data_IF_776967255306
#
_entry.id   IF_776967255306
#
_cell.length_a   1.000
_cell.length_b   1.000
_cell.length_c   1.000
_cell.angle_alpha   90.00
_cell.angle_beta   90.00
_cell.angle_gamma   90.00
#
_symmetry.space_group_name_H-M   'P 1'
#
loop_
_entity.id
_entity.type
_entity.pdbx_description
1 polymer ?
#
# COMPACT_ATOMS: atom_id res chain seq x y z
N UNK A 1 8.55 -21.73 -26.50
CA UNK A 1 7.98 -21.12 -25.37
C UNK A 1 6.62 -19.80 -25.92
N UNK A 2 5.80 -20.00 -25.65
CA UNK A 2 4.67 -19.23 -25.95
C UNK A 2 4.73 -17.63 -24.93
N UNK A 3 5.14 -16.80 -26.56
CA UNK A 3 5.66 -15.18 -26.13
C UNK A 3 4.24 -14.09 -25.53
N UNK A 4 3.87 -14.30 -23.93
CA UNK A 4 2.92 -13.58 -23.20
C UNK A 4 2.86 -12.11 -23.75
N UNK A 5 2.77 -11.50 -24.62
CA UNK A 5 2.25 -10.00 -24.91
C UNK A 5 1.59 -9.45 -24.12
N UNK A 6 1.89 -8.60 -23.07
CA UNK A 6 1.04 -7.93 -22.11
C UNK A 6 0.48 -6.92 -22.81
N UNK A 7 -0.71 -6.34 -22.88
CA UNK A 7 -1.01 -4.90 -23.16
C UNK A 7 -0.13 -3.59 -22.73
N UNK A 8 0.25 -2.92 -23.55
CA UNK A 8 1.02 -1.62 -22.31
C UNK A 8 -0.51 -1.51 -21.49
N UNK A 9 0.27 -0.85 -20.15
CA UNK A 9 -0.20 -0.20 -19.43
C UNK A 9 -1.22 0.80 -19.96
N UNK A 10 -2.82 1.20 -20.17
CA UNK A 10 -3.20 2.48 -19.88
C UNK A 10 -2.96 3.15 -18.83
N UNK A 11 -1.33 4.33 -19.15
CA UNK A 11 -1.37 5.29 -18.10
C UNK A 11 -1.87 6.61 -18.72
N UNK A 12 -2.82 6.76 -18.12
CA UNK A 12 -3.78 7.96 -17.77
C UNK A 12 -2.73 9.22 -17.91
N UNK A 13 -1.16 9.21 -18.31
CA UNK A 13 -0.20 10.27 -17.46
C UNK A 13 0.44 10.11 -19.13
N UNK A 14 0.46 9.50 -20.03
CA UNK A 14 1.21 9.32 -21.25
C UNK A 14 0.71 10.18 -22.04
N UNK A 15 -0.52 11.14 -22.15
CA UNK A 15 -0.79 12.30 -23.57
C UNK A 15 -0.13 13.92 -23.05
N UNK A 16 1.03 14.16 -23.12
CA UNK A 16 1.13 15.46 -22.82
C UNK A 16 1.12 16.16 -24.42
N UNK A 17 0.26 16.13 -24.95
CA UNK A 17 -0.61 16.82 -26.26
C UNK A 17 -1.74 17.17 -26.33
N UNK A 18 -2.53 17.40 -25.95
CA UNK A 18 -3.52 18.15 -26.54
C UNK A 18 -4.70 18.85 -25.07
N UNK A 19 -4.28 19.07 -23.91
CA UNK A 19 -5.33 18.87 -22.42
C UNK A 19 -6.15 20.42 -23.02
N UNK A 20 -7.26 20.32 -23.84
CA UNK A 20 -8.30 21.22 -23.45
C UNK A 20 -8.77 21.09 -22.13
N UNK A 21 -8.43 21.54 -20.98
CA UNK A 21 -8.79 21.06 -20.00
C UNK A 21 -10.08 21.04 -19.33
N UNK A 22 -11.30 20.66 -19.64
CA UNK A 22 -12.53 20.50 -19.50
C UNK A 22 -12.91 19.39 -18.10
N UNK A 23 -11.73 18.82 -17.92
CA UNK A 23 -11.54 18.05 -16.28
C UNK A 23 -11.95 19.64 -15.44
N UNK A 24 -12.62 19.42 -14.26
CA UNK A 24 -12.54 20.20 -13.13
C UNK A 24 -11.25 19.78 -12.58
N UNK A 25 -9.61 20.58 -12.63
CA UNK A 25 -8.37 20.12 -12.23
C UNK A 25 -8.54 20.09 -10.78
N UNK A 26 -8.30 18.77 -10.13
CA UNK A 26 -8.77 18.10 -8.87
C UNK A 26 -8.05 19.33 -8.12
N UNK A 27 -8.79 20.06 -7.26
CA UNK A 27 -8.68 21.29 -6.05
C UNK A 27 -8.15 20.32 -5.50
N UNK A 28 -7.03 20.33 -4.50
CA UNK A 28 -6.07 19.80 -3.18
C UNK A 28 -6.74 20.20 -2.05
N UNK A 29 -7.54 19.45 -1.28
CA UNK A 29 -7.85 20.17 0.35
C UNK A 29 -6.59 20.55 0.64
N UNK A 30 -7.01 21.72 1.61
CA UNK A 30 -5.60 22.73 2.32
C UNK A 30 -4.82 21.89 3.41
N UNK A 31 -5.38 20.25 3.99
CA UNK A 31 -4.58 19.90 4.66
C UNK A 31 -3.86 19.18 3.77
N UNK A 32 -3.71 18.28 2.21
CA UNK A 32 -3.07 17.86 1.74
C UNK A 32 -1.85 18.98 1.03
N UNK A 33 -2.07 20.17 1.36
CA UNK A 33 -1.27 21.04 0.63
C UNK A 33 0.07 21.99 2.01
N UNK A 34 1.23 22.34 1.68
CA UNK A 34 2.11 22.98 2.87
C UNK A 34 1.00 24.19 3.11
N UNK A 35 1.37 24.86 4.29
CA UNK A 35 1.89 24.36 5.43
C UNK A 35 1.51 23.19 6.13
N UNK A 36 0.09 23.67 6.15
CA UNK A 36 -0.68 22.02 6.76
C UNK A 36 -0.02 20.57 6.63
N UNK A 37 -0.10 20.19 5.56
CA UNK A 37 0.27 19.00 5.36
C UNK A 37 1.69 18.50 6.46
N UNK A 38 2.50 19.72 6.05
CA UNK A 38 3.99 19.51 7.00
C UNK A 38 3.64 19.74 8.65
N UNK A 39 2.38 20.46 9.27
CA UNK A 39 2.52 20.16 10.54
C UNK A 39 1.57 18.72 10.61
N UNK A 40 0.87 17.86 9.71
CA UNK A 40 0.12 17.08 9.90
C UNK A 40 1.23 15.95 9.87
N UNK A 41 1.80 15.73 9.26
CA UNK A 41 2.82 14.73 9.01
C UNK A 41 4.04 14.82 10.21
N UNK A 42 4.33 15.99 10.61
CA UNK A 42 5.13 15.99 12.11
C UNK A 42 4.46 15.29 13.09
N UNK A 43 3.32 15.62 13.46
CA UNK A 43 2.17 14.77 14.47
C UNK A 43 1.61 13.84 14.21
N UNK A 44 1.93 13.06 12.79
CA UNK A 44 1.89 11.08 12.63
C UNK A 44 3.14 10.73 12.76
N UNK A 45 4.24 11.24 12.68
CA UNK A 45 5.29 11.01 12.40
C UNK A 45 6.05 9.93 13.86
N UNK A 46 5.39 10.30 14.97
CA UNK A 46 5.63 9.15 16.58
C UNK A 46 4.27 8.36 17.10
N UNK A 47 2.99 8.58 15.88
CA UNK A 47 1.78 7.04 16.29
C UNK A 47 2.39 6.28 15.47
N UNK A 48 1.54 5.26 16.78
CA UNK A 48 1.71 4.16 16.20
C UNK A 48 1.11 3.29 15.26
N UNK A 49 1.40 2.77 13.56
CA UNK A 49 0.12 2.30 12.95
C UNK A 49 -0.17 0.98 13.43
N UNK A 50 -0.10 0.11 13.88
CA UNK A 50 -0.51 -0.85 14.44
C UNK A 50 -1.40 -1.16 15.20
N UNK A 51 -1.84 0.12 16.19
CA UNK A 51 -2.58 0.35 17.04
C UNK A 51 -3.48 0.91 16.60
N UNK A 52 -3.80 1.69 15.02
CA UNK A 52 -4.89 2.26 14.35
C UNK A 52 -5.30 1.29 13.37
N UNK A 53 -4.53 0.45 13.05
CA UNK A 53 -4.93 -0.39 11.58
C UNK A 53 -4.92 -2.25 12.38
N UNK A 54 -4.04 -2.34 13.38
CA UNK A 54 -4.10 -3.51 13.33
C UNK A 54 -3.04 -4.57 12.40
N UNK A 55 -2.91 -5.40 12.49
CA UNK A 55 -1.51 -6.29 11.91
C UNK A 55 -2.24 -6.49 10.55
N UNK A 56 -1.18 -6.31 9.47
CA UNK A 56 -1.49 -6.45 8.19
C UNK A 56 -2.20 -8.28 8.21
N UNK A 57 -3.29 -8.58 7.31
CA UNK A 57 -3.30 -9.52 7.37
C UNK A 57 -3.29 -10.33 5.99
N UNK A 58 -2.97 -11.59 5.82
CA UNK A 58 -2.63 -12.08 4.68
C UNK A 58 -3.75 -12.00 3.33
N UNK A 59 -3.21 -11.50 2.26
CA UNK A 59 -4.57 -11.49 1.28
C UNK A 59 -5.27 -12.33 0.60
N UNK A 60 -6.49 -12.84 0.74
CA UNK A 60 -6.97 -14.01 0.43
C UNK A 60 -7.46 -13.43 -0.92
N UNK A 61 -7.14 -13.74 -2.30
CA UNK A 61 -7.77 -13.56 -3.55
C UNK A 61 -9.34 -14.18 -3.86
N UNK A 62 -9.24 -15.73 -3.39
CA UNK A 62 -10.49 -16.04 -3.40
C UNK A 62 -11.77 -15.04 -2.59
N UNK A 63 -11.95 -14.19 -1.60
CA UNK A 63 -12.74 -13.31 -0.71
C UNK A 63 -13.08 -12.10 -1.36
N UNK A 64 -11.74 -11.61 -2.18
CA UNK A 64 -11.19 -10.20 -2.85
C UNK A 64 -12.35 -10.63 -4.47
N UNK A 65 -11.83 -11.70 -5.20
CA UNK A 65 -12.59 -11.76 -6.33
C UNK A 65 -13.76 -12.80 -6.27
N UNK A 66 -14.53 -13.27 -5.01
CA UNK A 66 -15.48 -14.00 -4.98
C UNK A 66 -15.20 -15.55 -6.30
N UNK A 67 -14.22 -15.61 -6.57
CA UNK A 67 -14.12 -16.17 -7.83
C UNK A 67 -14.00 -17.79 -7.68
N UNK A 68 -14.69 -18.73 -8.23
CA UNK A 68 -14.25 -20.34 -7.87
C UNK A 68 -12.34 -21.07 -8.14
N UNK A 69 -12.63 -21.77 -7.01
CA UNK A 69 -10.61 -22.44 -6.82
C UNK A 69 -10.46 -22.79 -8.04
N UNK A 70 -9.33 -22.39 -9.28
CA UNK A 70 -9.23 -22.94 -10.19
C UNK A 70 -8.33 -22.04 -10.89
N UNK A 71 -8.96 -20.71 -10.96
CA UNK A 71 -8.61 -19.26 -12.12
C UNK A 71 -7.40 -18.72 -11.90
N UNK A 72 -6.95 -18.60 -10.41
CA UNK A 72 -5.65 -18.40 -10.16
C UNK A 72 -4.59 -19.52 -10.30
N UNK A 73 -3.54 -18.81 -11.08
CA UNK A 73 -2.55 -19.55 -11.42
C UNK A 73 -2.05 -19.71 -10.07
N UNK A 74 -0.98 -20.71 -9.88
CA UNK A 74 -0.07 -21.63 -8.79
C UNK A 74 1.21 -20.38 -8.92
N UNK A 75 1.71 -19.90 -7.48
CA UNK A 75 2.58 -19.09 -7.48
C UNK A 75 3.98 -19.04 -7.53
N UNK A 76 4.22 -18.51 -8.98
CA UNK A 76 6.06 -19.03 -9.93
C UNK A 76 7.14 -18.54 -8.87
N UNK A 77 8.08 -18.56 -8.77
CA UNK A 77 9.40 -18.66 -7.60
C UNK A 77 9.16 -16.85 -7.05
N UNK A 78 9.03 -16.28 -8.43
CA UNK A 78 8.74 -14.86 -8.23
C UNK A 78 7.34 -14.05 -7.11
N UNK A 79 6.26 -14.87 -7.30
CA UNK A 79 5.07 -14.98 -6.96
C UNK A 79 5.03 -15.23 -5.41
N UNK A 80 6.08 -16.01 -4.63
CA UNK A 80 5.47 -16.44 -3.02
C UNK A 80 6.57 -16.00 -2.12
N UNK A 81 5.46 -14.94 -1.83
CA UNK A 81 5.83 -14.04 -0.82
C UNK A 81 5.70 -15.08 0.84
N UNK A 82 5.46 -16.25 0.95
CA UNK A 82 4.89 -16.45 1.55
C UNK A 82 5.74 -17.03 3.14
N UNK A 83 7.93 -17.00 2.08
CA UNK A 83 8.56 -16.83 3.20
C UNK A 83 9.25 -15.32 3.26
N UNK A 84 8.87 -13.99 3.19
CA UNK A 84 9.28 -12.72 2.97
C UNK A 84 8.47 -12.16 4.16
N UNK A 85 8.26 -12.67 4.94
CA UNK A 85 7.57 -12.38 5.99
C UNK A 85 8.38 -11.68 7.61
N UNK A 86 7.92 -10.14 7.64
CA UNK A 86 8.84 -10.17 8.70
C UNK A 86 8.67 -10.85 9.52
N UNK A 87 9.94 -11.22 10.67
CA UNK A 87 9.99 -11.55 12.49
C UNK A 87 9.83 -11.16 13.18
N UNK A 88 9.12 -11.79 14.19
CA UNK A 88 8.86 -10.96 15.63
C UNK A 88 9.83 -10.13 16.07
N UNK A 89 11.48 -10.62 15.90
CA UNK A 89 12.38 -9.86 16.18
C UNK A 89 12.74 -8.30 15.17
N UNK A 90 12.50 -8.26 13.91
CA UNK A 90 12.70 -7.57 13.59
C UNK A 90 11.41 -6.58 13.54
N UNK A 91 9.99 -6.86 13.86
CA UNK A 91 9.12 -5.72 14.69
C UNK A 91 9.30 -5.45 15.53
N UNK A 92 9.80 -5.78 16.65
CA UNK A 92 10.43 -5.69 17.75
C UNK A 92 11.37 -4.50 17.98
N UNK A 93 12.51 -4.47 17.17
CA UNK A 93 13.63 -3.57 16.93
C UNK A 93 13.70 -2.10 16.01
N UNK A 94 12.16 -2.94 15.13
CA UNK A 94 11.33 -1.46 14.38
C UNK A 94 10.45 -0.24 15.37
N UNK A 95 9.49 -1.30 15.89
CA UNK A 95 9.08 -0.66 16.89
C UNK A 95 9.86 0.86 18.10
N UNK A 96 10.94 -0.42 18.68
CA UNK A 96 11.93 0.26 19.40
C UNK A 96 12.87 1.70 18.73
N UNK A 97 12.66 1.35 17.78
CA UNK A 97 13.85 2.85 17.21
C UNK A 97 12.92 3.80 16.55
N UNK A 98 11.28 3.08 16.54
CA UNK A 98 10.40 4.37 16.29
C UNK A 98 10.02 5.05 17.53
N UNK A 99 10.45 4.42 18.80
CA UNK A 99 9.95 4.93 19.94
C UNK A 99 8.02 4.40 19.81
N UNK A 100 7.66 3.77 19.75
CA UNK A 100 6.42 3.22 19.62
C UNK A 100 6.53 2.37 21.27
N UNK A 101 5.45 2.53 22.01
CA UNK A 101 5.69 2.11 23.36
C UNK A 101 4.88 1.68 23.06
N UNK A 102 5.25 -0.07 23.11
CA UNK A 102 4.55 -1.07 23.20
C UNK A 102 3.22 -1.16 24.19
N UNK A 103 1.87 -0.76 24.46
CA UNK A 103 0.86 -1.30 24.63
C UNK A 103 0.67 -2.06 25.66
N UNK A 104 1.29 -2.64 26.41
CA UNK A 104 0.95 -3.69 27.45
C UNK A 104 -0.15 -3.35 28.20
N UNK A 105 -1.77 -3.32 27.56
CA UNK A 105 -2.83 -2.74 27.86
C UNK A 105 -3.62 -3.67 27.37
N UNK A 106 -3.99 -4.35 28.61
CA UNK A 106 -5.07 -5.33 29.41
C UNK A 106 -5.48 -6.66 28.05
#
# INVERSE_FOLDING_TARGET
SEEIVLPDIASEYSDSGDETDDSPAFKRPQWAESPELRAALAAQASKNPDELFGPIRPLSMEELFKAQKGKFRSRTSSGNWQRDGLKKEEEEEYARRMGFTTGTGK
#
